data_IF_408391520746
#
_entry.id   IF_408391520746
#
_cell.length_a   1.000
_cell.length_b   1.000
_cell.length_c   1.000
_cell.angle_alpha   90.00
_cell.angle_beta   90.00
_cell.angle_gamma   90.00
#
_symmetry.space_group_name_H-M   'P 1'
#
loop_
_entity.id
_entity.type
_entity.pdbx_description
1 polymer ?
#
# COMPACT_ATOMS: atom_id res chain seq x y z
N UNK A 1 -21.04 -23.22 44.98
CA UNK A 1 -20.21 -24.22 44.69
C UNK A 1 -19.50 -24.67 43.72
N UNK A 2 -20.28 -24.76 42.76
CA UNK A 2 -19.69 -25.47 41.28
C UNK A 2 -18.72 -24.43 40.67
N UNK A 3 -18.33 -23.12 40.56
CA UNK A 3 -17.90 -21.70 39.98
C UNK A 3 -16.52 -21.76 41.40
N UNK A 4 -16.58 -22.26 42.69
CA UNK A 4 -14.99 -22.42 43.13
C UNK A 4 -14.49 -23.56 42.93
N UNK A 5 -15.29 -24.61 42.30
CA UNK A 5 -15.17 -25.85 42.01
C UNK A 5 -14.25 -25.82 40.47
N UNK A 6 -14.53 -25.01 39.51
CA UNK A 6 -13.97 -24.31 38.35
C UNK A 6 -12.21 -23.90 38.35
N UNK A 7 -12.25 -22.86 39.20
CA UNK A 7 -10.65 -22.34 39.46
C UNK A 7 -10.27 -23.56 40.23
N UNK A 8 -10.45 -24.31 40.82
CA UNK A 8 -9.63 -25.02 41.69
C UNK A 8 -9.00 -26.23 40.94
N UNK A 9 -10.35 -26.40 39.97
CA UNK A 9 -9.89 -27.53 38.70
C UNK A 9 -8.86 -27.33 37.82
N UNK A 10 -9.02 -25.89 37.32
CA UNK A 10 -8.39 -25.24 36.18
C UNK A 10 -6.73 -24.56 36.69
N UNK A 11 -6.36 -24.97 37.86
CA UNK A 11 -5.22 -24.87 38.70
C UNK A 11 -4.70 -26.07 38.95
N UNK A 12 -5.36 -26.94 39.45
CA UNK A 12 -5.15 -28.47 39.10
C UNK A 12 -4.39 -28.95 37.67
N UNK A 13 -5.03 -28.61 36.97
CA UNK A 13 -4.95 -29.04 35.40
C UNK A 13 -4.13 -27.43 34.94
N UNK A 14 -3.41 -26.84 35.40
CA UNK A 14 -2.91 -25.16 34.69
C UNK A 14 -2.13 -25.63 33.30
N UNK A 15 -1.46 -26.25 33.12
CA UNK A 15 -0.43 -26.74 32.27
C UNK A 15 -1.75 -26.92 30.56
N UNK A 16 -2.83 -27.76 30.83
CA UNK A 16 -3.79 -27.95 30.01
C UNK A 16 -4.68 -26.59 29.91
N UNK A 17 -5.41 -26.26 30.84
CA UNK A 17 -5.80 -24.97 30.57
C UNK A 17 -5.15 -23.73 29.91
N UNK A 18 -3.84 -23.32 30.02
CA UNK A 18 -2.76 -22.58 29.58
C UNK A 18 -2.73 -23.17 28.16
N UNK A 19 -2.19 -23.85 27.56
CA UNK A 19 -2.17 -24.45 26.42
C UNK A 19 -3.09 -24.02 26.12
N UNK A 20 -4.30 -24.59 25.75
CA UNK A 20 -5.77 -23.91 25.34
C UNK A 20 -6.17 -22.98 24.91
N UNK A 21 -5.94 -21.95 25.80
CA UNK A 21 -6.08 -20.54 26.14
C UNK A 21 -5.24 -19.55 24.89
N UNK A 22 -3.71 -20.44 24.91
CA UNK A 22 -2.46 -20.28 23.98
C UNK A 22 -3.13 -20.69 22.80
N UNK A 23 -3.34 -21.41 22.27
CA UNK A 23 -4.25 -22.43 21.29
C UNK A 23 -5.14 -21.58 20.39
N UNK A 24 -6.50 -20.83 21.50
CA UNK A 24 -7.83 -20.38 21.12
C UNK A 24 -7.32 -18.77 20.70
N UNK A 25 -6.19 -18.44 21.57
CA UNK A 25 -5.59 -16.82 21.73
C UNK A 25 -4.60 -17.01 19.93
N UNK A 26 -3.82 -17.67 19.51
CA UNK A 26 -3.20 -17.44 18.41
C UNK A 26 -4.25 -17.72 17.28
N UNK A 27 -5.20 -18.57 17.30
CA UNK A 27 -6.22 -18.66 16.20
C UNK A 27 -6.98 -17.37 16.21
N UNK A 28 -7.41 -16.66 17.15
CA UNK A 28 -8.41 -15.48 16.94
C UNK A 28 -7.23 -14.12 16.72
N UNK A 29 -6.38 -14.29 17.12
CA UNK A 29 -5.33 -13.39 17.13
C UNK A 29 -4.63 -13.59 15.53
N UNK A 30 -4.41 -14.44 14.54
CA UNK A 30 -4.08 -14.79 13.63
C UNK A 30 -5.26 -14.17 12.38
N UNK A 31 -6.72 -15.07 13.03
CA UNK A 31 -7.38 -14.01 12.55
C UNK A 31 -7.90 -12.71 12.21
N UNK A 32 -8.03 -12.09 13.13
CA UNK A 32 -8.24 -10.55 13.91
C UNK A 32 -6.92 -9.91 12.75
N UNK A 33 -5.70 -10.40 13.00
CA UNK A 33 -4.53 -9.58 12.64
C UNK A 33 -4.76 -9.43 10.68
N UNK A 34 -4.25 -10.57 10.39
CA UNK A 34 -4.40 -10.74 8.55
C UNK A 34 -5.81 -9.95 8.17
N UNK A 35 -7.55 -10.11 8.73
CA UNK A 35 -8.58 -9.44 8.48
C UNK A 35 -8.26 -8.12 8.45
N UNK A 36 -7.48 -7.28 9.94
CA UNK A 36 -7.29 -6.08 9.80
C UNK A 36 -6.32 -5.72 8.44
N UNK A 37 -4.97 -6.33 8.90
CA UNK A 37 -3.96 -5.82 7.65
C UNK A 37 -4.65 -5.81 5.94
N UNK A 38 -5.31 -6.68 5.73
CA UNK A 38 -5.73 -6.64 4.37
C UNK A 38 -6.64 -5.85 4.23
N UNK A 39 -7.54 -5.41 5.02
CA UNK A 39 -8.35 -4.40 4.92
C UNK A 39 -8.16 -3.22 5.32
N UNK A 40 -6.93 -2.97 6.05
CA UNK A 40 -6.65 -1.75 6.13
C UNK A 40 -5.70 -1.33 4.71
N UNK A 41 -4.86 -2.42 3.88
CA UNK A 41 -4.33 -2.06 3.18
C UNK A 41 -5.18 -2.01 1.80
N UNK A 42 -6.08 -2.25 1.78
CA UNK A 42 -7.36 -1.94 0.95
C UNK A 42 -8.16 -0.86 0.63
N UNK A 43 -8.76 -0.35 2.09
CA UNK A 43 -8.91 0.85 2.09
C UNK A 43 -8.06 1.96 2.06
N UNK A 44 -7.01 1.76 2.64
CA UNK A 44 -5.89 2.96 2.90
C UNK A 44 -5.61 3.60 1.11
N UNK A 45 -5.35 2.36 0.64
CA UNK A 45 -4.57 2.13 -0.72
C UNK A 45 -5.40 2.72 -1.62
N UNK A 46 -7.21 2.65 -1.89
CA UNK A 46 -7.53 3.08 -2.35
C UNK A 46 -8.09 4.01 -2.20
N UNK A 47 -8.54 4.73 -1.28
CA UNK A 47 -8.11 5.87 -0.93
C UNK A 47 -6.89 7.10 -1.24
N UNK A 48 -5.86 6.46 -1.11
CA UNK A 48 -4.57 7.33 -1.19
C UNK A 48 -4.68 7.24 -2.60
N UNK A 49 -5.16 6.49 -3.59
CA UNK A 49 -4.75 6.31 -5.41
C UNK A 49 -5.73 7.27 -5.47
N UNK A 50 -7.34 7.39 -4.99
CA UNK A 50 -8.39 8.80 -4.94
C UNK A 50 -7.46 9.56 -4.55
N UNK A 51 -7.15 10.09 -3.57
CA UNK A 51 -6.38 11.43 -2.96
C UNK A 51 -5.51 11.99 -4.09
N UNK A 52 -4.58 10.57 -4.50
CA UNK A 52 -3.48 11.28 -5.71
C UNK A 52 -4.36 11.35 -7.30
N UNK A 53 -5.15 11.47 -7.33
CA UNK A 53 -5.76 11.05 -8.68
C UNK A 53 -4.84 9.94 -9.44
N UNK A 54 -4.80 8.71 -9.05
CA UNK A 54 -3.79 7.74 -9.37
C UNK A 54 -4.69 7.57 -11.19
N UNK A 55 -3.98 7.34 -11.88
CA UNK A 55 -4.20 7.11 -13.16
C UNK A 55 -5.07 5.91 -13.88
N UNK A 56 -5.97 5.54 -13.96
CA UNK A 56 -7.11 4.75 -14.73
C UNK A 56 -6.19 3.87 -15.73
N UNK A 57 -5.76 5.39 -16.53
CA UNK A 57 -5.16 4.27 -17.78
C UNK A 57 -4.05 5.03 -18.17
N UNK A 58 -3.24 4.46 -19.02
CA UNK A 58 -1.76 5.06 -19.26
C UNK A 58 -1.90 4.67 -20.76
N UNK A 59 -1.70 5.52 -21.81
CA UNK A 59 -1.32 5.52 -23.52
C UNK A 59 0.52 5.91 -23.12
N UNK A 60 1.01 5.18 -24.36
CA UNK A 60 1.87 5.44 -24.38
C UNK A 60 2.48 5.41 -26.03
N UNK A 61 3.78 6.02 -26.19
CA UNK A 61 3.96 6.81 -27.80
C UNK A 61 5.05 6.87 -28.09
N UNK A 62 5.45 6.17 -28.38
CA UNK A 62 7.46 6.12 -28.78
C UNK A 62 7.74 7.62 -29.33
N UNK A 63 6.33 8.23 -30.18
CA UNK A 63 7.15 9.44 -31.05
C UNK A 63 6.31 10.35 -29.95
N UNK A 64 5.88 10.59 -28.76
CA UNK A 64 5.10 11.16 -27.96
C UNK A 64 3.91 11.89 -27.99
N UNK A 65 3.67 12.60 -27.06
CA UNK A 65 1.93 12.82 -27.32
C UNK A 65 1.88 14.65 -27.32
N UNK A 66 1.41 15.43 -28.53
CA UNK A 66 1.37 17.05 -28.40
C UNK A 66 0.70 17.57 -27.78
N UNK A 67 0.77 18.73 -27.51
CA UNK A 67 -0.90 19.09 -26.54
C UNK A 67 -2.05 19.00 -27.51
N UNK A 68 -1.63 19.24 -28.43
CA UNK A 68 -3.22 18.83 -29.63
C UNK A 68 -3.76 17.60 -29.42
N UNK A 69 -2.50 16.45 -29.52
CA UNK A 69 -3.13 15.23 -29.10
C UNK A 69 -4.29 14.79 -27.48
N UNK A 70 -3.16 15.79 -26.49
CA UNK A 70 -3.48 15.84 -25.10
C UNK A 70 -5.38 16.37 -25.52
N UNK A 71 -5.37 17.70 -25.80
CA UNK A 71 -6.55 18.00 -25.97
C UNK A 71 -7.75 17.39 -26.64
N UNK A 72 -7.59 16.65 -27.46
CA UNK A 72 -8.25 15.46 -28.60
C UNK A 72 -8.82 14.71 -27.22
N UNK A 73 -7.90 13.73 -26.68
CA UNK A 73 -7.45 13.04 -25.54
C UNK A 73 -8.80 13.39 -24.63
N UNK A 74 -8.57 14.30 -23.85
CA UNK A 74 -9.58 15.31 -22.68
C UNK A 74 -10.82 15.35 -22.73
N UNK A 75 -11.00 15.56 -24.80
CA UNK A 75 -12.21 15.92 -25.33
C UNK A 75 -12.99 14.69 -25.47
N UNK A 76 -12.74 13.53 -25.32
CA UNK A 76 -13.65 12.21 -25.33
C UNK A 76 -14.06 11.62 -24.11
N UNK A 77 -15.26 11.58 -25.18
CA UNK A 77 -16.83 11.52 -23.70
C UNK A 77 -16.91 10.17 -23.09
N UNK A 78 -16.61 9.56 -21.72
CA UNK A 78 -15.93 9.17 -20.60
C UNK A 78 -14.59 9.21 -20.07
N UNK A 79 -13.70 10.32 -20.69
CA UNK A 79 -12.68 10.75 -20.04
C UNK A 79 -12.70 11.54 -19.43
N UNK A 80 -12.26 11.77 -17.88
CA UNK A 80 -13.00 12.91 -16.50
C UNK A 80 -11.69 13.74 -16.55
N UNK A 81 -10.58 13.16 -17.05
CA UNK A 81 -9.03 14.24 -16.80
C UNK A 81 -7.87 13.31 -17.47
N UNK A 82 -7.11 14.17 -18.33
CA UNK A 82 -6.14 13.98 -18.87
C UNK A 82 -4.76 14.88 -18.71
N UNK A 83 -3.51 14.06 -18.42
CA UNK A 83 -2.47 14.68 -18.24
C UNK A 83 -1.13 13.99 -19.29
N UNK A 84 -0.55 14.50 -19.68
CA UNK A 84 0.69 14.31 -19.90
C UNK A 84 1.86 14.44 -19.21
N UNK A 85 2.80 12.68 -19.10
CA UNK A 85 3.34 12.37 -17.91
C UNK A 85 4.88 12.08 -18.50
N UNK A 86 5.71 12.28 -17.91
CA UNK A 86 6.97 11.97 -17.92
C UNK A 86 7.58 11.35 -16.84
N UNK A 87 8.13 10.22 -17.19
CA UNK A 87 8.60 9.53 -15.60
C UNK A 87 10.25 9.25 -15.95
N UNK A 88 10.90 9.57 -15.44
CA UNK A 88 12.53 9.27 -15.81
C UNK A 88 13.50 9.34 -14.71
N UNK A 89 14.40 7.98 -14.82
CA UNK A 89 15.43 7.90 -13.54
C UNK A 89 16.67 8.40 -14.00
N UNK A 90 17.25 9.23 -12.86
CA UNK A 90 18.27 10.32 -12.87
C UNK A 90 19.13 10.17 -12.17
N UNK A 91 20.16 9.84 -11.96
CA UNK A 91 21.37 10.01 -10.91
C UNK A 91 21.17 10.92 -9.97
N UNK A 92 21.37 10.84 -8.69
CA UNK A 92 22.16 12.06 -7.87
C UNK A 92 23.79 12.51 -7.98
N UNK A 93 23.85 13.68 -8.75
CA UNK A 93 25.39 14.11 -8.58
C UNK A 93 26.03 13.64 -7.52
N UNK A 94 27.63 13.42 -7.61
CA UNK A 94 28.21 13.31 -6.53
C UNK A 94 27.83 12.38 -5.40
N UNK A 95 26.66 11.41 -5.83
CA UNK A 95 26.21 10.28 -4.79
C UNK A 95 26.48 9.10 -5.76
N UNK A 96 27.61 7.90 -5.16
CA UNK A 96 27.18 6.60 -5.95
C UNK A 96 26.20 5.72 -5.94
N UNK A 97 25.30 5.53 -6.54
CA UNK A 97 24.41 4.64 -6.34
C UNK A 97 23.02 5.33 -6.08
N UNK A 98 23.03 6.59 -6.03
CA UNK A 98 21.86 7.22 -6.01
C UNK A 98 20.97 7.43 -6.69
N UNK A 99 19.66 7.56 -6.79
CA UNK A 99 18.90 8.11 -7.89
C UNK A 99 17.76 8.10 -7.77
N UNK A 100 16.98 8.96 -8.71
CA UNK A 100 15.52 9.60 -8.42
C UNK A 100 14.66 9.33 -9.61
N UNK A 101 13.36 9.19 -9.58
CA UNK A 101 12.17 8.65 -10.78
C UNK A 101 11.86 10.04 -10.74
N UNK A 102 12.53 10.85 -12.00
CA UNK A 102 11.76 12.42 -11.80
C UNK A 102 10.56 12.63 -12.59
N UNK A 103 9.50 13.04 -12.06
CA UNK A 103 8.10 12.92 -12.74
C UNK A 103 7.62 14.87 -12.59
N UNK A 104 6.97 14.51 -14.19
CA UNK A 104 6.33 15.73 -14.46
C UNK A 104 4.76 15.95 -14.59
N UNK A 105 4.30 15.77 -14.31
CA UNK A 105 2.56 16.20 -14.65
C UNK A 105 2.44 17.13 -15.22
N UNK A 106 2.17 17.57 -16.45
CA UNK A 106 1.82 18.72 -17.16
C UNK A 106 0.52 19.65 -16.68
N UNK A 107 -0.40 19.15 -16.13
CA UNK A 107 -1.33 20.32 -15.72
C UNK A 107 -1.70 19.67 -14.18
N UNK A 108 -1.12 18.55 -13.82
CA UNK A 108 -1.49 18.21 -12.48
C UNK A 108 -2.86 17.87 -12.28
N UNK A 109 -3.67 17.79 -13.05
CA UNK A 109 -4.58 17.05 -12.74
C UNK A 109 -4.77 15.21 -12.65
N UNK A 110 -3.84 14.59 -13.21
CA UNK A 110 -3.80 13.20 -13.26
C UNK A 110 -2.44 12.82 -12.46
N UNK A 111 -2.29 11.86 -11.82
CA UNK A 111 -0.95 11.17 -11.01
C UNK A 111 -0.03 12.47 -10.28
N UNK A 112 -1.20 13.11 -9.47
CA UNK A 112 -0.62 14.05 -8.59
C UNK A 112 0.03 13.59 -7.38
N UNK A 113 0.31 14.30 -6.16
CA UNK A 113 0.91 13.62 -5.01
C UNK A 113 0.35 14.64 -3.98
N UNK A 114 0.59 14.03 -2.59
CA UNK A 114 0.40 14.71 -1.34
C UNK A 114 1.51 15.55 -0.18
N UNK A 115 1.18 16.58 -0.50
CA UNK A 115 2.37 17.37 0.60
C UNK A 115 2.18 16.81 1.54
N UNK A 116 3.20 16.62 2.16
CA UNK A 116 3.63 16.65 3.73
C UNK A 116 3.95 17.20 4.58
N UNK A 117 5.27 18.19 3.82
CA UNK A 117 5.80 19.12 4.93
C UNK A 117 6.10 20.02 3.55
N UNK A 118 6.18 21.66 3.63
CA UNK A 118 7.22 22.74 2.49
C UNK A 118 5.53 22.79 1.88
N UNK A 119 5.77 23.35 0.57
CA UNK A 119 5.20 24.29 -0.69
C UNK A 119 4.15 23.54 -1.21
N UNK A 120 3.10 23.73 -1.30
CA UNK A 120 2.30 23.50 -2.42
C UNK A 120 2.74 23.24 -3.61
N UNK A 121 2.17 22.35 -4.19
CA UNK A 121 2.80 22.61 -6.07
C UNK A 121 2.20 23.74 -6.73
N UNK A 122 3.50 24.33 -7.39
CA UNK A 122 3.40 25.74 -8.05
C UNK A 122 3.94 25.19 -9.67
N UNK A 123 2.81 24.99 -10.82
CA UNK A 123 3.68 24.87 -11.84
C UNK A 123 4.39 25.80 -12.95
N UNK A 124 4.92 26.51 -12.13
CA UNK A 124 5.80 27.72 -12.45
C UNK A 124 7.02 27.53 -10.76
N UNK A 125 6.88 26.66 -10.36
CA UNK A 125 8.08 26.58 -9.30
C UNK A 125 9.17 25.86 -10.25
N UNK A 126 10.47 26.41 -9.25
CA UNK A 126 11.96 25.96 -9.87
C UNK A 126 12.66 24.74 -8.78
N UNK A 127 11.68 24.19 -7.92
CA UNK A 127 12.19 23.80 -7.31
C UNK A 127 12.13 22.29 -7.28
N UNK A 128 12.20 20.95 -6.53
CA UNK A 128 11.98 19.58 -6.29
C UNK A 128 11.12 19.46 -5.21
N UNK A 129 9.69 18.71 -5.29
CA UNK A 129 8.91 18.16 -3.95
C UNK A 129 9.50 16.75 -4.38
N UNK A 130 10.03 16.28 -3.45
CA UNK A 130 10.79 14.89 -3.17
C UNK A 130 10.22 13.85 -1.87
N UNK A 131 10.35 12.53 -2.62
CA UNK A 131 10.05 11.59 -1.58
C UNK A 131 10.53 11.97 -0.13
N UNK A 132 9.64 12.04 1.25
CA UNK A 132 9.86 12.53 2.24
C UNK A 132 10.85 10.83 3.14
N UNK A 133 10.15 9.85 2.64
CA UNK A 133 11.25 8.52 3.03
C UNK A 133 12.37 8.57 2.41
N UNK A 134 12.47 9.05 1.25
CA UNK A 134 14.23 9.44 0.29
C UNK A 134 14.65 10.47 1.33
N UNK A 135 14.08 11.54 1.16
CA UNK A 135 14.68 12.67 1.82
C UNK A 135 14.94 12.67 3.30
N UNK A 136 14.33 11.55 4.17
CA UNK A 136 14.78 11.33 5.31
C UNK A 136 15.78 10.53 5.85
N UNK A 137 16.22 9.54 4.58
CA UNK A 137 17.19 7.85 4.57
C UNK A 137 18.03 8.92 4.14
N UNK A 138 18.19 10.02 3.54
CA UNK A 138 19.21 10.71 2.99
C UNK A 138 19.50 11.76 3.60
N UNK A 139 19.06 12.30 4.79
CA UNK A 139 19.72 13.31 5.68
C UNK A 139 19.11 14.92 4.71
N UNK A 140 18.29 14.59 3.87
CA UNK A 140 17.81 16.10 2.90
C UNK A 140 16.53 16.55 3.85
N UNK A 141 16.69 17.88 3.56
CA UNK A 141 16.07 19.16 4.32
C UNK A 141 15.06 20.02 3.32
N UNK A 142 13.98 20.50 3.34
CA UNK A 142 13.76 21.91 2.63
C UNK A 142 14.92 22.87 2.71
N UNK A 143 14.41 23.41 1.57
CA UNK A 143 15.99 24.48 1.13
C UNK A 143 17.05 23.96 0.70
N UNK A 144 17.39 22.22 1.05
CA UNK A 144 18.99 22.00 0.45
C UNK A 144 18.56 21.88 -0.91
N UNK A 145 20.08 22.18 -1.58
CA UNK A 145 19.96 21.77 -3.04
C UNK A 145 20.21 20.24 -3.50
N UNK A 146 19.16 20.16 -4.53
CA UNK A 146 19.61 18.54 -5.33
C UNK A 146 20.15 18.82 -6.68
N UNK A 147 20.92 18.09 -6.97
CA UNK A 147 21.23 18.34 -8.52
C UNK A 147 21.19 16.75 -8.96
N UNK A 148 20.16 16.49 -10.17
CA UNK A 148 20.42 15.43 -11.02
C UNK A 148 20.95 15.24 -11.98
N UNK A 149 21.50 14.31 -12.36
CA UNK A 149 22.20 14.39 -13.64
C UNK A 149 21.85 13.47 -14.74
N UNK A 150 21.59 13.85 -16.15
CA UNK A 150 20.93 13.25 -16.91
C UNK A 150 21.85 13.56 -18.59
N UNK A 151 22.53 12.50 -18.82
CA UNK A 151 23.12 12.57 -19.85
C UNK A 151 24.19 13.27 -20.39
N UNK A 152 24.57 13.61 -19.09
CA UNK A 152 26.11 14.65 -18.74
C UNK A 152 25.22 16.02 -18.80
N UNK A 153 24.00 16.28 -18.41
CA UNK A 153 23.42 17.51 -18.17
C UNK A 153 23.18 17.63 -16.79
N UNK A 154 23.53 18.06 -15.91
CA UNK A 154 23.23 18.82 -14.86
C UNK A 154 21.56 19.82 -14.46
N UNK A 155 20.65 18.79 -13.77
CA UNK A 155 19.51 19.64 -13.34
C UNK A 155 18.97 20.01 -11.77
N UNK A 156 19.58 21.25 -11.74
CA UNK A 156 19.59 21.70 -9.94
C UNK A 156 18.57 22.41 -9.66
N UNK A 157 18.02 22.16 -8.24
CA UNK A 157 17.53 23.25 -8.05
C UNK A 157 16.88 22.39 -6.09
N UNK A 158 16.42 23.62 -5.03
CA UNK A 158 16.36 23.20 -4.06
C UNK A 158 14.90 22.37 -3.99
N UNK A 159 15.00 21.61 -2.61
CA UNK A 159 13.84 20.92 -2.42
C UNK A 159 12.88 21.85 -1.60
N UNK A 160 11.73 21.78 -2.31
CA UNK A 160 10.66 22.70 -1.83
C UNK A 160 9.38 22.03 -0.91
N UNK A 161 9.51 20.94 -1.13
CA UNK A 161 8.24 20.11 -0.57
C UNK A 161 8.75 19.12 -0.33
N UNK A 162 8.54 18.37 0.38
CA UNK A 162 8.38 16.63 0.84
C UNK A 162 7.04 15.95 0.67
N UNK A 163 6.96 14.93 0.13
CA UNK A 163 5.42 14.93 -0.53
C UNK A 163 5.73 12.98 -0.63
N UNK A 164 4.50 12.43 -0.82
CA UNK A 164 4.27 10.97 -1.28
C UNK A 164 3.28 10.79 -2.43
N UNK A 165 3.18 9.99 -3.56
CA UNK A 165 2.88 10.18 -4.77
C UNK A 165 1.97 8.58 -4.81
N UNK A 166 1.02 8.45 -4.94
CA UNK A 166 0.47 7.17 -5.53
C UNK A 166 1.22 6.59 -6.60
N UNK A 167 1.51 6.93 -7.67
CA UNK A 167 2.35 6.69 -8.81
C UNK A 167 3.71 5.89 -8.50
N UNK A 168 4.20 6.19 -6.88
CA UNK A 168 5.10 5.69 -6.40
C UNK A 168 5.07 5.06 -4.92
N UNK A 169 4.03 4.88 -4.80
CA UNK A 169 3.17 4.48 -3.35
C UNK A 169 4.36 2.89 -3.06
N UNK A 170 4.78 1.83 -4.14
CA UNK A 170 6.14 1.19 -3.85
C UNK A 170 7.14 1.36 -4.36
N UNK A 171 7.83 1.94 -4.12
CA UNK A 171 9.18 2.98 -4.52
C UNK A 171 10.36 2.25 -4.70
N UNK A 172 10.38 0.88 -6.02
CA UNK A 172 11.82 0.44 -6.30
C UNK A 172 12.04 0.59 -7.01
N UNK A 173 13.76 0.20 -7.32
CA UNK A 173 14.24 0.92 -8.71
C UNK A 173 14.16 -0.26 -9.77
N UNK A 174 13.87 -1.62 -9.19
CA UNK A 174 13.65 -2.33 -10.38
C UNK A 174 12.99 -3.27 -10.00
N UNK A 175 11.83 -4.09 -10.93
CA UNK A 175 10.61 -4.91 -10.69
C UNK A 175 10.71 -5.92 -9.54
N UNK A 176 12.59 -6.65 -9.83
CA UNK A 176 13.06 -7.79 -9.28
C UNK A 176 13.29 -7.11 -7.94
N UNK A 177 13.10 -6.19 -7.30
CA UNK A 177 12.98 -5.49 -5.88
C UNK A 177 12.51 -6.05 -5.02
N UNK A 178 12.15 -6.76 -4.22
CA UNK A 178 11.35 -7.24 -3.53
C UNK A 178 10.92 -6.12 -2.53
N UNK A 179 12.05 -5.18 -1.96
CA UNK A 179 11.35 -4.17 -0.79
C UNK A 179 11.96 -3.04 -1.45
N UNK A 180 11.52 -1.37 -0.81
CA UNK A 180 12.15 -0.44 -1.20
C UNK A 180 13.24 -0.45 -0.40
N UNK A 181 14.56 0.26 -0.95
CA UNK A 181 15.72 0.78 -0.64
C UNK A 181 15.00 2.07 -0.48
N UNK A 182 15.03 3.06 0.49
CA UNK A 182 14.72 4.73 0.11
C UNK A 182 16.38 5.08 0.80
N UNK A 183 17.27 4.62 0.81
CA UNK A 183 19.04 4.73 0.56
C UNK A 183 19.43 4.96 -0.70
N UNK A 184 18.85 4.44 -1.34
CA UNK A 184 19.44 3.99 -2.71
C UNK A 184 18.03 4.96 -3.98
N UNK A 185 16.95 4.66 -3.87
CA UNK A 185 16.11 5.04 -4.73
C UNK A 185 14.87 5.79 -3.83
N UNK A 186 14.27 6.74 -5.01
CA UNK A 186 13.17 7.51 -4.32
C UNK A 186 12.64 8.29 -5.43
N UNK A 187 11.59 9.35 -5.44
CA UNK A 187 11.06 9.88 -6.84
C UNK A 187 11.07 11.22 -6.32
N UNK A 188 11.41 12.82 -7.29
CA UNK A 188 10.82 13.46 -7.19
C UNK A 188 9.68 13.85 -8.20
N UNK A 189 9.45 15.23 -8.43
CA UNK A 189 8.19 15.80 -9.07
C UNK A 189 9.26 17.22 -9.08
N UNK A 190 9.11 17.55 -10.58
CA UNK A 190 9.13 19.36 -10.97
C UNK A 190 8.17 19.98 -11.60
N UNK A 191 8.01 20.78 -12.04
CA UNK A 191 7.43 21.48 -12.51
C UNK A 191 7.61 21.66 -14.03
N UNK A 192 5.94 21.75 -14.75
CA UNK A 192 6.35 21.87 -16.49
C UNK A 192 7.68 23.03 -16.68
N UNK A 193 7.39 24.25 -16.43
CA UNK A 193 7.73 25.43 -16.74
C UNK A 193 9.79 24.59 -16.30
N UNK A 194 10.21 24.44 -15.58
CA UNK A 194 11.21 24.07 -15.33
C UNK A 194 11.52 22.77 -16.02
N UNK A 195 10.70 22.02 -16.68
CA UNK A 195 11.52 20.54 -17.96
C UNK A 195 11.57 21.83 -18.82
N UNK A 196 10.63 22.52 -19.66
CA UNK A 196 11.08 23.79 -19.95
C UNK A 196 12.19 24.20 -20.47
N UNK A 197 12.46 24.99 -19.44
CA UNK A 197 14.33 25.44 -19.21
C UNK A 197 15.08 24.21 -19.10
N UNK A 198 15.02 23.01 -18.48
CA UNK A 198 16.13 22.01 -19.24
C UNK A 198 15.73 21.55 -20.55
N UNK A 199 14.49 21.74 -21.11
CA UNK A 199 14.79 21.25 -22.79
C UNK A 199 15.73 22.25 -23.49
N UNK A 200 15.64 23.81 -22.80
CA UNK A 200 16.57 24.54 -23.29
C UNK A 200 17.75 24.84 -23.46
N UNK A 201 18.31 24.01 -22.26
CA UNK A 201 19.70 24.25 -22.13
C UNK A 201 20.13 22.93 -22.85
N UNK A 202 18.83 21.60 -22.28
CA UNK A 202 20.01 20.49 -23.54
C UNK A 202 19.98 20.73 -25.41
N UNK A 203 19.06 21.56 -25.49
CA UNK A 203 19.34 22.29 -27.03
C UNK A 203 20.57 22.86 -27.01
N UNK A 204 20.80 23.58 -26.50
CA UNK A 204 22.10 24.45 -26.17
C UNK A 204 23.34 23.66 -26.32
N UNK A 205 23.18 22.94 -25.47
CA UNK A 205 24.00 22.05 -24.98
C UNK A 205 24.64 20.75 -26.24
N UNK A 206 23.70 20.38 -26.97
CA UNK A 206 23.64 19.51 -28.21
C UNK A 206 24.12 20.28 -29.60
N UNK A 207 24.67 21.81 -29.25
CA UNK A 207 25.34 22.49 -30.53
C UNK A 207 23.72 22.86 -31.21
N UNK A 208 22.77 23.11 -31.00
CA UNK A 208 21.60 24.11 -31.38
C UNK A 208 21.86 25.26 -31.24
N UNK A 209 21.87 25.82 -33.02
CA UNK A 209 22.45 27.84 -32.89
C UNK A 209 21.14 28.40 -32.18
N UNK A 210 21.85 29.34 -31.41
CA UNK A 210 20.86 30.14 -29.87
C UNK A 210 19.49 30.84 -31.05
N UNK A 211 20.27 31.54 -32.00
CA UNK A 211 18.67 32.02 -32.60
C UNK A 211 17.75 31.09 -33.37
N UNK A 212 17.77 29.59 -33.14
CA UNK A 212 17.04 29.03 -33.73
C UNK A 212 16.39 28.25 -32.24
N UNK A 213 16.79 28.32 -31.08
CA UNK A 213 16.00 27.88 -29.91
C UNK A 213 14.58 28.93 -29.86
N UNK A 214 13.62 28.78 -30.78
CA UNK A 214 12.56 29.10 -30.18
C UNK A 214 11.54 28.65 -29.59
N UNK A 215 10.47 29.42 -29.13
CA UNK A 215 9.48 28.54 -28.66
C UNK A 215 9.20 27.37 -29.15
N UNK A 216 8.65 27.15 -30.64
CA UNK A 216 8.13 25.96 -31.60
C UNK A 216 9.17 25.19 -31.20
N UNK A 217 10.54 25.00 -31.61
CA UNK A 217 12.03 24.20 -30.86
C UNK A 217 11.67 23.41 -29.79
N UNK A 218 11.15 24.12 -28.85
CA UNK A 218 10.99 23.88 -27.54
C UNK A 218 10.00 22.90 -27.64
N UNK A 219 8.33 23.17 -28.03
CA UNK A 219 7.59 22.33 -28.11
C UNK A 219 7.70 21.34 -28.74
N UNK A 220 8.33 21.09 -30.06
CA UNK A 220 9.03 19.78 -30.51
C UNK A 220 8.82 19.19 -29.72
N UNK A 221 10.85 19.77 -29.40
CA UNK A 221 11.18 18.83 -28.20
C UNK A 221 10.69 18.06 -27.00
N UNK A 222 9.48 18.98 -25.96
CA UNK A 222 8.64 18.68 -25.17
C UNK A 222 7.82 17.56 -25.42
N UNK A 223 6.93 18.01 -26.62
CA UNK A 223 6.19 16.62 -27.09
C UNK A 223 6.91 15.09 -27.48
N UNK A 224 8.23 15.30 -27.71
CA UNK A 224 8.94 14.55 -27.72
C UNK A 224 9.20 13.43 -26.18
N UNK A 225 9.26 13.82 -25.53
CA UNK A 225 9.80 13.88 -23.96
C UNK A 225 8.78 13.68 -23.07
N UNK A 226 7.03 14.53 -24.06
CA UNK A 226 6.05 13.67 -23.10
C UNK A 226 5.31 11.91 -23.73
N UNK A 227 6.76 10.71 -23.57
CA UNK A 227 5.72 9.59 -24.28
C UNK A 227 4.52 8.74 -23.75
N UNK A 228 3.96 9.70 -22.67
CA UNK A 228 2.98 8.75 -21.98
C UNK A 228 1.89 10.08 -21.96
N UNK A 229 0.78 9.44 -21.69
CA UNK A 229 -0.43 10.00 -21.30
C UNK A 229 -1.62 9.61 -20.16
N UNK A 230 -1.82 10.32 -18.55
CA UNK A 230 -2.59 9.60 -17.95
C UNK A 230 -3.57 10.20 -17.47
N UNK A 231 -4.55 9.06 -17.71
CA UNK A 231 -6.05 9.50 -17.78
C UNK A 231 -6.97 8.97 -16.51
N UNK A 232 -7.80 9.78 -16.40
CA UNK A 232 -8.99 9.26 -14.92
C UNK A 232 -10.11 9.30 -16.40
N UNK A 233 -10.71 7.87 -16.15
CA UNK A 233 -12.19 7.71 -16.92
C UNK A 233 -12.54 6.34 -16.45
N UNK A 234 -13.89 6.26 -16.62
CA UNK A 234 -14.43 4.85 -16.29
C UNK A 234 -14.74 3.98 -17.41
N UNK A 235 -14.32 3.95 -18.33
CA UNK A 235 -14.32 3.48 -19.74
C UNK A 235 -13.88 2.28 -19.51
N UNK A 236 -14.56 0.84 -20.18
CA UNK A 236 -13.23 0.09 -20.54
C UNK A 236 -12.29 -0.13 -21.29
N UNK A 237 -11.12 -0.81 -21.29
CA UNK A 237 -10.17 -0.79 -22.18
C UNK A 237 -10.25 -1.03 -23.42
N UNK A 238 -11.15 -1.68 -23.94
CA UNK A 238 -11.44 -1.58 -25.42
C UNK A 238 -12.28 -0.23 -26.24
N UNK A 239 -13.11 0.10 -25.32
CA UNK A 239 -13.67 0.95 -25.86
C UNK A 239 -13.09 2.44 -25.89
N UNK A 240 -11.97 2.75 -24.53
CA UNK A 240 -11.17 3.74 -24.38
C UNK A 240 -10.11 3.76 -25.65
N UNK A 241 -9.54 1.92 -26.05
CA UNK A 241 -8.66 1.95 -27.27
C UNK A 241 -9.08 2.77 -28.53
N UNK A 242 -10.24 2.51 -28.88
CA UNK A 242 -11.12 2.87 -30.08
C UNK A 242 -11.35 4.43 -30.17
N UNK A 243 -12.16 4.63 -28.95
CA UNK A 243 -11.73 6.00 -28.88
C UNK A 243 -10.87 6.84 -29.05
N UNK A 244 -9.94 6.76 -28.26
CA UNK A 244 -8.22 7.03 -28.65
C UNK A 244 -7.98 7.08 -30.65
N UNK A 245 -7.57 5.76 -30.48
CA UNK A 245 -7.33 5.48 -32.04
C UNK A 245 -8.24 6.35 -33.04
N UNK A 246 -9.17 6.62 -32.69
CA UNK A 246 -10.83 7.60 -33.89
C UNK A 246 -10.22 9.05 -33.10
N UNK A 247 -9.36 9.03 -32.33
CA UNK A 247 -9.51 10.69 -31.88
C UNK A 247 -8.03 11.38 -32.78
N UNK A 248 -6.88 10.19 -32.48
CA UNK A 248 -5.58 10.27 -32.91
C UNK A 248 -5.51 10.15 -34.53
N UNK A 249 -6.47 8.92 -34.95
CA UNK A 249 -6.04 8.69 -36.34
C UNK A 249 -4.82 7.41 -36.19
N UNK A 250 -4.08 7.60 -35.41
CA UNK A 250 -3.19 6.11 -35.01
C UNK A 250 -3.35 4.92 -33.82
N UNK A 251 -2.47 4.04 -33.69
CA UNK A 251 -3.16 3.13 -32.52
C UNK A 251 -2.02 3.55 -31.89
N UNK A 252 -2.60 3.24 -30.76
CA UNK A 252 -1.74 3.77 -29.63
C UNK A 252 -1.94 2.74 -28.19
N UNK A 253 -0.68 2.29 -27.66
CA UNK A 253 -0.87 1.44 -26.35
C UNK A 253 -1.70 2.03 -25.46
N UNK A 254 -2.30 1.32 -24.60
CA UNK A 254 -3.16 1.63 -23.09
C UNK A 254 -3.15 0.36 -22.28
N UNK A 255 -2.70 1.01 -21.16
CA UNK A 255 -2.44 0.09 -20.29
C UNK A 255 -3.78 0.54 -18.95
N UNK A 256 -3.87 -0.42 -18.46
CA UNK A 256 -5.07 -0.34 -17.92
C UNK A 256 -3.88 -0.31 -16.38
N UNK A 257 -4.97 0.13 -15.29
CA UNK A 257 -4.50 0.66 -14.14
C UNK A 257 -3.77 -1.59 -13.21
N UNK A 258 -4.93 -1.77 -13.61
CA UNK A 258 -4.57 -3.45 -12.94
C UNK A 258 -3.19 -4.03 -13.35
N UNK A 259 -2.82 -3.42 -14.70
CA UNK A 259 -1.65 -4.01 -15.10
C UNK A 259 -0.55 -3.47 -14.93
N UNK A 260 -0.72 -2.06 -14.23
CA UNK A 260 0.38 -1.02 -13.65
C UNK A 260 1.02 -1.85 -12.64
N UNK A 261 2.38 -1.91 -12.51
CA UNK A 261 3.33 -2.78 -11.09
C UNK A 261 2.76 -2.52 -9.83
N UNK A 262 2.78 -1.05 -9.43
CA UNK A 262 2.63 -0.59 -8.02
C UNK A 262 0.89 -0.67 -7.72
N UNK A 263 -0.02 -0.55 -8.29
CA UNK A 263 -1.81 -0.69 -8.41
C UNK A 263 -1.63 -2.72 -8.33
N UNK A 264 -1.06 -3.54 -9.24
CA UNK A 264 -1.15 -4.71 -9.17
C UNK A 264 -0.42 -5.10 -7.53
N UNK A 265 0.72 -5.07 -7.30
CA UNK A 265 1.74 -5.64 -5.92
C UNK A 265 0.33 -4.66 -4.82
N UNK A 266 0.30 -3.43 -4.92
CA UNK A 266 -0.40 -3.18 -4.13
C UNK A 266 -1.60 -3.92 -3.61
N UNK A 267 -2.92 -4.36 -4.26
CA UNK A 267 -4.06 -5.02 -4.33
C UNK A 267 -3.78 -6.90 -3.82
N UNK A 268 -2.34 -7.39 -4.85
CA UNK A 268 -1.60 -8.67 -3.86
C UNK A 268 -1.80 -8.61 -2.95
N UNK A 269 -0.84 -8.02 -1.98
CA UNK A 269 -0.89 -8.10 -0.80
C UNK A 269 -2.37 -7.91 0.52
N UNK A 270 -3.23 -7.56 -0.44
CA UNK A 270 -4.52 -7.46 -0.07
C UNK A 270 -4.91 -8.43 0.19
N UNK A 271 -5.11 -9.10 -1.12
CA UNK A 271 -5.44 -10.62 -1.28
C UNK A 271 -4.84 -11.50 -0.81
N UNK A 272 -3.59 -11.39 -0.91
CA UNK A 272 -2.60 -12.53 0.21
C UNK A 272 -2.68 -12.78 1.57
N UNK A 273 -3.24 -11.32 1.88
CA UNK A 273 -3.63 -11.42 3.73
C UNK A 273 -4.99 -11.58 3.97
N UNK A 274 -6.13 -11.47 2.68
CA UNK A 274 -7.35 -11.81 2.71
C UNK A 274 -6.84 -13.43 2.40
N UNK A 275 -6.70 -14.10 1.73
CA UNK A 275 -6.44 -15.88 2.11
C UNK A 275 -5.89 -16.74 2.98
N UNK A 276 -4.46 -15.55 3.69
CA UNK A 276 -3.76 -15.94 4.88
C UNK A 276 -4.80 -16.00 6.09
N UNK A 277 -5.28 -14.90 5.90
CA UNK A 277 -6.50 -14.65 7.02
C UNK A 277 -8.02 -15.57 6.93
N UNK A 278 -8.38 -16.27 6.19
CA UNK A 278 -9.24 -16.91 5.69
C UNK A 278 -8.92 -18.59 6.13
N UNK A 279 -7.39 -18.95 5.54
CA UNK A 279 -7.11 -20.39 5.77
C UNK A 279 -6.23 -20.99 7.07
N UNK A 280 -5.58 -19.99 7.34
CA UNK A 280 -4.57 -20.40 8.74
C UNK A 280 -6.01 -19.87 9.59
N UNK A 281 -5.96 -19.36 10.34
CA UNK A 281 -7.10 -19.88 11.29
C UNK A 281 -8.02 -20.62 11.00
N UNK A 282 -8.44 -21.07 9.97
CA UNK A 282 -9.88 -22.82 10.25
C UNK A 282 -8.61 -23.43 10.65
N UNK A 283 -7.45 -23.88 10.47
CA UNK A 283 -6.52 -24.59 10.64
C UNK A 283 -6.45 -24.52 11.67
N UNK A 284 -5.62 -23.62 12.95
CA UNK A 284 -5.66 -23.04 14.06
C UNK A 284 -6.82 -23.93 15.03
N UNK A 285 -7.75 -23.34 14.91
CA UNK A 285 -9.13 -22.98 15.38
C UNK A 285 -9.65 -24.84 15.09
N UNK A 286 -9.14 -25.71 14.58
CA UNK A 286 -9.46 -26.83 14.69
C UNK A 286 -8.45 -27.50 15.67
N UNK A 287 -7.50 -27.70 15.47
CA UNK A 287 -6.04 -27.85 16.45
C UNK A 287 -6.42 -27.42 17.72
N UNK A 288 -6.90 -26.41 17.55
CA UNK A 288 -7.73 -25.95 19.36
C UNK A 288 -8.70 -26.54 19.61
N UNK A 289 -9.70 -27.16 18.75
CA UNK A 289 -10.97 -27.38 18.96
C UNK A 289 -10.89 -29.38 19.60
N UNK A 290 -9.82 -30.04 18.74
CA UNK A 290 -9.47 -31.21 19.07
C UNK A 290 -8.63 -31.54 20.47
N UNK A 291 -7.52 -30.45 20.59
CA UNK A 291 -6.65 -30.32 21.86
C UNK A 291 -7.68 -30.59 23.08
N UNK A 292 -8.87 -28.93 22.86
CA UNK A 292 -9.94 -28.68 23.86
C UNK A 292 -10.55 -30.12 24.43
N UNK A 293 -11.22 -30.66 23.59
CA UNK A 293 -11.71 -32.31 23.21
C UNK A 293 -11.04 -33.28 23.73
N UNK A 294 -10.10 -34.12 23.40
CA UNK A 294 -9.35 -34.20 24.11
C UNK A 294 -8.65 -34.43 25.56
N UNK A 295 -8.68 -32.77 26.02
CA UNK A 295 -7.75 -32.67 27.40
C UNK A 295 -9.34 -32.76 28.19
N UNK A 296 -10.56 -32.14 27.41
CA UNK A 296 -11.91 -32.20 28.53
C UNK A 296 -12.10 -33.73 28.24
N UNK A 297 -12.20 -34.80 27.56
CA UNK A 297 -12.10 -36.29 27.68
C UNK A 297 -11.27 -36.85 28.86
N UNK A 298 -10.23 -36.36 29.44
CA UNK A 298 -9.19 -36.79 29.86
C UNK A 298 -9.53 -36.46 31.29
N UNK A 299 -9.91 -34.80 31.44
CA UNK A 299 -10.34 -34.51 32.77
C UNK A 299 -11.56 -35.29 33.60
N UNK A 300 -12.37 -35.50 32.54
CA UNK A 300 -13.83 -36.44 32.76
C UNK A 300 -13.35 -37.80 33.15
N UNK A 301 -12.62 -38.23 32.62
CA UNK A 301 -11.97 -40.00 33.27
C UNK A 301 -11.78 -39.30 34.46
N UNK A 302 -10.89 -38.44 34.30
CA UNK A 302 -9.96 -38.29 36.23
C UNK A 302 -10.76 -38.46 37.16
N UNK A 303 -11.88 -37.12 36.92
CA UNK A 303 -12.65 -37.06 37.63
C UNK A 303 -14.12 -37.98 38.38
N UNK A 304 -14.63 -39.17 37.06
CA UNK A 304 -14.99 -39.76 37.12
C UNK A 304 -15.88 -40.45 38.56
N UNK A 305 -15.08 -40.66 39.13
CA UNK A 305 -15.32 -40.60 40.86
C UNK A 305 -16.16 -39.79 41.72
N UNK A 306 -15.45 -38.37 40.99
CA UNK A 306 -16.27 -37.28 42.10
C UNK A 306 -17.62 -36.99 40.87
N UNK A 307 -17.80 -37.21 39.15
CA UNK A 307 -18.80 -37.05 39.06
C UNK A 307 -20.07 -38.28 39.58
N UNK A 308 -19.55 -39.37 40.02
CA UNK A 308 -20.41 -40.61 40.64
C UNK A 308 -20.92 -39.90 42.06
N UNK A 309 -19.87 -39.39 42.60
CA UNK A 309 -20.40 -38.81 43.79
C UNK A 309 -21.80 -37.45 44.09
N UNK A 310 -21.85 -37.08 42.94
CA UNK A 310 -22.31 -35.75 42.73
C UNK A 310 -24.01 -36.20 41.92
N UNK A 311 -24.03 -37.21 41.33
CA UNK A 311 -25.17 -38.15 40.62
C UNK A 311 -25.39 -38.56 42.21
N UNK A 312 -25.30 -39.43 43.03
CA UNK A 312 -25.26 -39.84 44.32
C UNK A 312 -26.08 -38.92 45.06
N UNK A 313 -25.38 -37.95 45.13
CA UNK A 313 -26.04 -36.40 45.88
C UNK A 313 -26.72 -35.84 45.13
N UNK A 314 -27.88 -36.46 44.26
CA UNK A 314 -29.08 -35.60 43.23
C UNK A 314 -28.99 -34.75 42.53
N UNK A 315 -27.79 -34.63 41.67
CA UNK A 315 -27.50 -33.64 40.58
C UNK A 315 -28.31 -34.31 39.31
N UNK A 316 -28.78 -33.37 39.01
CA UNK A 316 -29.39 -33.31 37.52
C UNK A 316 -28.01 -33.71 36.54
N UNK A 317 -28.11 -34.51 35.70
CA UNK A 317 -27.08 -34.96 34.26
C UNK A 317 -26.53 -33.46 34.29
N UNK A 318 -27.69 -32.40 33.93
CA UNK A 318 -27.58 -31.29 32.82
C UNK A 318 -26.86 -30.17 33.56
N UNK A 319 -26.82 -30.34 34.78
CA UNK A 319 -26.12 -29.24 35.57
C UNK A 319 -24.88 -29.43 35.75
N UNK A 320 -24.33 -31.41 35.92
CA UNK A 320 -23.26 -31.71 35.57
C UNK A 320 -22.46 -31.16 33.79
N UNK A 321 -23.39 -31.51 33.55
CA UNK A 321 -22.66 -31.20 32.08
C UNK A 321 -22.49 -29.70 32.06
N UNK A 322 -23.48 -28.78 32.09
CA UNK A 322 -23.23 -27.65 32.40
C UNK A 322 -21.79 -27.06 32.90
N UNK A 323 -21.45 -27.62 33.95
CA UNK A 323 -20.86 -27.40 34.67
C UNK A 323 -19.00 -27.45 33.85
N UNK A 324 -19.10 -28.69 33.50
CA UNK A 324 -18.22 -29.38 32.24
C UNK A 324 -17.64 -28.53 30.93
N UNK A 325 -18.91 -28.37 30.32
CA UNK A 325 -19.35 -26.98 29.12
C UNK A 325 -18.32 -25.66 29.86
N UNK A 326 -18.75 -25.50 31.11
CA UNK A 326 -18.51 -23.82 31.10
C UNK A 326 -16.91 -23.69 31.37
N UNK A 327 -16.06 -24.66 31.43
CA UNK A 327 -14.63 -24.42 31.45
C UNK A 327 -14.21 -24.66 29.86
N UNK A 328 -15.07 -24.97 28.72
CA UNK A 328 -15.05 -24.62 27.32
C UNK A 328 -15.17 -23.16 26.77
N UNK A 329 -16.23 -22.62 27.71
CA UNK A 329 -16.73 -21.04 27.86
C UNK A 329 -15.92 -20.27 28.15
N UNK A 330 -15.26 -20.47 29.30
CA UNK A 330 -14.18 -20.08 30.23
C UNK A 330 -13.20 -19.51 29.34
N UNK A 331 -12.31 -20.97 29.04
CA UNK A 331 -11.36 -21.25 27.66
C UNK A 331 -11.17 -19.87 26.57
N UNK A 332 -12.57 -20.42 25.54
CA UNK A 332 -12.89 -19.29 25.16
C UNK A 332 -13.32 -17.83 25.06
N UNK A 333 -13.91 -17.11 26.19
CA UNK A 333 -13.74 -16.19 26.43
C UNK A 333 -12.61 -15.60 26.76
N UNK A 334 -11.90 -16.07 27.87
CA UNK A 334 -10.77 -15.49 28.10
C UNK A 334 -9.89 -15.63 26.82
N UNK A 335 -9.38 -16.75 25.75
CA UNK A 335 -8.69 -16.88 24.52
C UNK A 335 -9.18 -16.01 23.82
N UNK A 336 -10.42 -15.70 23.42
CA UNK A 336 -10.87 -14.51 22.84
C UNK A 336 -10.56 -13.63 22.60
N UNK A 337 -10.97 -13.09 24.24
CA UNK A 337 -10.29 -11.59 24.76
C UNK A 337 -8.83 -11.27 23.85
N UNK A 338 -8.22 -12.42 24.72
CA UNK A 338 -6.43 -12.40 24.66
C UNK A 338 -6.29 -12.11 22.74
N UNK A 339 -6.74 -12.89 22.22
CA UNK A 339 -6.75 -13.40 20.99
C UNK A 339 -6.98 -11.48 20.11
N UNK A 340 -7.86 -11.24 20.53
CA UNK A 340 -8.07 -10.26 19.79
C UNK A 340 -7.53 -9.00 20.31
N UNK A 341 -6.90 -8.79 21.77
CA UNK A 341 -5.20 -7.69 22.05
C UNK A 341 -4.71 -8.13 20.87
N UNK A 342 -3.94 -9.62 20.97
CA UNK A 342 -2.82 -10.01 19.96
C UNK A 342 -2.95 -9.80 18.72
N UNK A 343 -3.95 -9.78 17.81
CA UNK A 343 -4.16 -9.62 16.65
C UNK A 343 -4.42 -7.70 16.23
N UNK A 344 -5.02 -6.97 17.32
CA UNK A 344 -5.03 -5.84 17.18
C UNK A 344 -3.38 -4.82 16.99
N UNK A 345 -2.83 -6.02 18.57
CA UNK A 345 -1.14 -5.34 18.11
C UNK A 345 -0.36 -5.27 17.38
N UNK A 346 0.22 -6.79 16.65
CA UNK A 346 0.59 -7.25 15.92
C UNK A 346 0.03 -6.93 14.32
N UNK A 347 -0.93 -5.96 14.16
CA UNK A 347 -1.78 -5.37 13.06
C UNK A 347 -0.68 -3.94 13.03
N UNK A 348 -1.03 -3.65 14.05
CA UNK A 348 -0.80 -1.91 14.47
C UNK A 348 0.58 -2.01 14.46
N UNK A 349 1.94 -2.79 14.76
CA UNK A 349 3.05 -3.28 14.82
C UNK A 349 3.25 -3.50 13.51
N UNK A 350 3.07 -4.08 12.40
CA UNK A 350 3.20 -4.39 11.36
C UNK A 350 3.05 -3.64 10.12
N UNK A 351 1.85 -2.53 10.58
CA UNK A 351 1.66 -0.84 9.76
C UNK A 351 1.71 0.05 10.44
N UNK A 352 2.85 -0.17 11.33
CA UNK A 352 3.40 0.95 11.66
C UNK A 352 4.73 1.78 10.61
N UNK A 353 5.03 2.92 11.05
CA UNK A 353 5.96 3.17 9.64
C UNK A 353 7.18 2.44 9.81
N UNK A 354 7.83 1.87 10.56
CA UNK A 354 8.83 1.09 10.71
C UNK A 354 8.56 -0.46 10.78
N UNK A 355 7.29 -0.91 10.66
CA UNK A 355 7.12 -1.96 10.64
C UNK A 355 6.66 -2.48 9.06
N UNK A 356 6.88 -3.67 8.68
CA UNK A 356 7.00 -4.06 7.39
C UNK A 356 6.00 -3.52 5.84
N UNK A 357 5.12 -3.07 6.47
CA UNK A 357 3.87 -2.83 5.61
C UNK A 357 4.19 -1.17 5.35
N UNK A 358 4.59 -0.42 6.52
CA UNK A 358 4.83 0.43 6.47
C UNK A 358 6.36 1.54 5.94
N UNK A 359 6.92 0.03 5.83
CA UNK A 359 8.40 0.49 4.75
C UNK A 359 8.06 -0.19 3.62
N UNK A 360 7.46 -1.40 3.57
CA UNK A 360 6.88 -1.58 2.12
C UNK A 360 5.92 -0.16 1.23
N UNK A 361 4.91 0.20 1.67
CA UNK A 361 4.74 1.03 1.21
C UNK A 361 4.69 2.90 1.66
N UNK A 362 5.03 3.66 0.68
CA UNK A 362 5.14 5.19 0.86
C UNK A 362 3.93 5.42 0.52
N UNK A 363 3.10 5.88 1.82
CA UNK A 363 1.94 5.80 2.00
C UNK A 363 1.56 6.68 3.57
N UNK A 364 1.14 8.18 3.48
CA UNK A 364 0.50 8.62 4.46
C UNK A 364 -0.05 7.49 5.74
N UNK A 365 -0.10 8.26 7.12
CA UNK A 365 -0.39 7.39 8.05
C UNK A 365 -1.89 6.31 7.38
N UNK A 366 -1.71 4.69 8.36
CA UNK A 366 -2.32 3.68 8.13
C UNK A 366 -3.45 4.55 8.76
N UNK A 367 -4.83 4.40 8.56
CA UNK A 367 -6.00 4.03 9.47
C UNK A 367 -6.26 2.26 10.19
N UNK A 368 -6.23 2.47 11.01
CA UNK A 368 -6.73 0.66 11.27
C UNK A 368 -7.79 0.25 11.68
N UNK A 369 -8.26 -0.15 10.03
CA UNK A 369 -9.45 -0.67 9.98
C UNK A 369 -9.75 -1.92 10.17
N UNK A 370 -10.92 -2.00 10.75
CA UNK A 370 -11.37 -3.51 11.62
C UNK A 370 -12.90 -3.86 10.48
N UNK A 371 -12.91 -4.75 9.35
CA UNK A 371 -14.00 -4.96 9.10
C UNK A 371 -14.87 -5.44 9.88
N UNK A 372 -16.39 -5.50 9.32
CA UNK A 372 -17.20 -5.85 11.12
C UNK A 372 -17.45 -7.55 11.37
N UNK A 373 -17.08 -8.14 10.31
CA UNK A 373 -17.25 -9.63 10.25
C UNK A 373 -15.89 -10.07 11.00
N UNK A 374 -14.78 -9.02 11.20
CA UNK A 374 -13.77 -9.40 12.17
C UNK A 374 -13.90 -9.20 13.58
N UNK A 375 -14.97 -8.64 13.81
CA UNK A 375 -14.76 -8.81 15.14
C UNK A 375 -15.66 -9.58 15.98
N UNK A 376 -15.18 -10.34 17.11
CA UNK A 376 -15.32 -11.71 17.53
C UNK A 376 -16.95 -11.48 18.08
#
# INVERSE_FOLDING_TARGET
MLTRKLFRTAWSYKAQFISMIIMITLGIGIFLGFNMEWYTIEYDTSRFFADTNYADFRLYDQNGFTADDLDKIAGINGVNAATRFLSVNLDIKGKTNKSLALDVSENFSVSTFVVMSGEKYDENGEGFWVSDKFASANNYQLGDELTLSFQGMDISGKIVGLIKSGEHMICVADKNQLMPDYNTFGYAYMSPKKLRTVIREKLKMSGFPENLITENAIDEAENKVYAQVNILSDMDKESLEDAVKNALGRTIMVTPKTDHVVYKEAMGESEEGKTMGSVLPVLFLAIAILTMVTTMHRIATKEKIQIGTLKALGFKNRRILRHYTSYGLFIGIVGTALGAGLGYLVCKAVMSENGMMGTYFDMPDWTAATPFFAIP
#
